data_IF_556828130563
#
_entry.id   IF_556828130563
#
_cell.length_a   1.000
_cell.length_b   1.000
_cell.length_c   1.000
_cell.angle_alpha   90.00
_cell.angle_beta   90.00
_cell.angle_gamma   90.00
#
_symmetry.space_group_name_H-M   'P 1'
#
loop_
_entity.id
_entity.type
_entity.pdbx_description
1 polymer ?
#
# COMPACT_ATOMS: atom_id res chain seq x y z
N UNK A 1 -13.21 4.65 18.23
CA UNK A 1 -13.30 5.04 16.78
C UNK A 1 -13.45 3.71 16.55
N UNK A 2 -13.89 2.50 16.28
CA UNK A 2 -14.30 1.63 15.62
C UNK A 2 -14.55 1.76 14.20
N UNK A 3 -13.88 1.25 12.96
CA UNK A 3 -14.17 1.75 11.35
C UNK A 3 -13.75 -0.59 11.37
N UNK A 4 -14.44 -0.92 10.19
CA UNK A 4 -14.67 -1.62 9.85
C UNK A 4 -13.24 -2.25 8.37
N UNK A 5 -12.31 -1.93 8.47
CA UNK A 5 -11.36 -2.19 7.75
C UNK A 5 -10.28 -3.05 8.60
N UNK A 6 -10.20 -4.11 7.72
CA UNK A 6 -9.80 -5.31 7.86
C UNK A 6 -8.22 -5.22 7.51
N UNK A 7 -7.97 -3.99 6.50
CA UNK A 7 -6.33 -4.03 5.69
C UNK A 7 -5.85 -2.49 6.03
N UNK A 8 -4.73 -2.63 6.59
CA UNK A 8 -4.01 -0.84 5.82
C UNK A 8 -2.97 -1.19 5.20
N UNK A 9 -2.86 0.02 4.20
CA UNK A 9 -1.45 0.48 3.33
C UNK A 9 -0.24 0.56 4.33
N UNK A 10 0.64 -0.11 3.99
CA UNK A 10 1.82 0.20 5.22
C UNK A 10 3.25 0.56 4.71
N UNK A 11 3.44 1.94 4.32
CA UNK A 11 4.96 1.84 4.13
C UNK A 11 5.86 1.63 4.61
N UNK A 12 5.41 1.92 6.32
CA UNK A 12 6.75 1.95 7.41
C UNK A 12 6.72 3.30 7.68
N UNK A 13 6.67 4.25 6.90
CA UNK A 13 7.06 5.80 7.25
C UNK A 13 6.15 6.12 8.36
N UNK A 14 6.38 7.68 8.54
CA UNK A 14 5.91 8.24 10.01
C UNK A 14 4.12 7.87 9.78
N UNK A 15 3.69 8.12 9.03
CA UNK A 15 2.01 8.19 8.94
C UNK A 15 1.55 7.28 9.08
N UNK A 16 1.81 5.80 8.41
CA UNK A 16 1.60 4.78 8.26
C UNK A 16 1.79 4.06 9.53
N UNK A 17 2.97 4.38 10.27
CA UNK A 17 3.35 3.52 11.69
C UNK A 17 2.87 4.20 12.55
N UNK A 18 2.04 5.59 12.61
CA UNK A 18 1.05 5.81 13.75
C UNK A 18 -0.19 5.54 13.57
N UNK A 19 -0.56 5.06 12.51
CA UNK A 19 -1.95 4.91 11.87
C UNK A 19 -1.69 3.40 12.58
N UNK A 20 -0.35 2.58 12.37
CA UNK A 20 -0.51 0.77 13.02
C UNK A 20 -0.78 0.88 14.25
N UNK A 21 -0.05 1.77 14.77
CA UNK A 21 0.18 1.78 16.48
C UNK A 21 -1.42 2.36 17.09
N UNK A 22 -1.77 2.80 16.73
CA UNK A 22 -3.43 3.42 17.21
C UNK A 22 -4.43 2.27 17.04
N UNK A 23 -4.04 1.27 15.92
CA UNK A 23 -4.92 0.29 15.29
C UNK A 23 -4.38 -0.93 15.64
N UNK A 24 -3.15 -1.28 15.78
CA UNK A 24 -2.92 -2.85 16.10
C UNK A 24 -4.08 -3.67 16.86
N UNK A 25 -4.12 -3.37 17.92
CA UNK A 25 -5.49 -3.84 18.90
C UNK A 25 -6.58 -4.42 18.03
N UNK A 26 -6.61 -4.29 16.53
CA UNK A 26 -8.21 -4.17 15.79
C UNK A 26 -7.61 -5.18 14.71
N UNK A 27 -6.84 -6.11 15.22
CA UNK A 27 -6.64 -7.82 14.11
C UNK A 27 -6.61 -7.34 12.35
N UNK A 28 -5.83 -6.06 12.47
CA UNK A 28 -5.06 -5.73 11.03
C UNK A 28 -4.52 -5.94 10.35
N UNK A 29 -4.62 -6.37 9.22
CA UNK A 29 -3.08 -7.06 8.45
C UNK A 29 -2.51 -5.48 7.22
N UNK A 30 -1.43 -5.46 7.20
CA UNK A 30 -0.81 -4.86 6.51
C UNK A 30 -0.49 -5.46 5.16
N UNK A 31 -0.58 -4.26 4.04
CA UNK A 31 -0.27 -4.72 2.66
C UNK A 31 1.22 -3.43 2.33
N UNK A 32 2.28 -3.86 1.84
CA UNK A 32 2.99 -2.98 1.35
C UNK A 32 3.46 -3.05 -0.16
N UNK A 33 3.40 -2.68 -0.82
CA UNK A 33 3.77 -2.32 -2.90
C UNK A 33 5.41 -2.37 -2.63
N UNK A 34 5.93 -3.15 -3.78
CA UNK A 34 7.50 -3.01 -3.74
C UNK A 34 7.64 -3.16 -4.83
N UNK A 35 8.50 -1.86 -5.68
CA UNK A 35 8.80 -2.53 -7.07
C UNK A 35 9.71 -3.02 -6.98
N UNK A 36 9.75 -4.41 -7.66
CA UNK A 36 10.87 -4.97 -7.91
C UNK A 36 11.90 -4.54 -8.84
N UNK A 37 11.65 -3.63 -9.63
CA UNK A 37 12.77 -3.23 -10.39
C UNK A 37 13.26 -1.78 -9.85
N UNK A 38 13.09 -1.55 -8.49
CA UNK A 38 13.59 0.03 -7.88
C UNK A 38 14.07 -0.44 -6.58
N UNK A 39 14.93 -0.03 -5.96
CA UNK A 39 15.71 -0.57 -4.60
C UNK A 39 14.72 0.90 -3.95
N UNK A 40 13.86 0.64 -3.02
CA UNK A 40 13.01 0.81 -2.11
C UNK A 40 13.80 0.76 -0.46
N UNK A 41 13.14 1.80 0.08
CA UNK A 41 13.60 1.52 1.62
C UNK A 41 12.26 1.34 2.60
N UNK A 42 10.77 1.52 1.88
CA UNK A 42 9.84 1.05 2.48
C UNK A 42 9.51 -0.65 2.58
N UNK A 43 10.26 -1.62 1.88
CA UNK A 43 10.64 -3.06 2.11
C UNK A 43 11.17 -2.97 3.46
N UNK A 44 12.37 -2.11 4.29
CA UNK A 44 12.68 -2.28 5.06
C UNK A 44 12.00 -2.18 6.53
N UNK A 45 11.31 -0.47 6.38
CA UNK A 45 10.45 0.16 7.12
C UNK A 45 9.40 -0.67 7.48
N UNK A 46 8.75 -1.42 6.07
CA UNK A 46 7.25 -1.84 6.35
C UNK A 46 7.51 -3.13 7.35
N UNK A 47 8.74 -4.06 7.44
CA UNK A 47 9.14 -4.95 7.77
C UNK A 47 9.71 -4.63 9.69
N UNK A 48 10.29 -3.78 9.88
CA UNK A 48 10.78 -3.42 10.90
C UNK A 48 8.98 -2.72 11.92
N UNK A 49 8.46 -1.89 11.43
CA UNK A 49 7.28 -1.52 12.06
C UNK A 49 6.69 -2.91 12.20
N UNK A 50 6.01 -3.25 11.45
CA UNK A 50 5.28 -4.20 10.91
C UNK A 50 5.35 -5.82 12.33
N UNK A 51 6.83 -6.06 12.33
CA UNK A 51 7.60 -6.75 13.37
C UNK A 51 7.39 -6.05 14.67
N UNK A 52 7.77 -4.93 15.10
CA UNK A 52 7.80 -4.22 16.18
C UNK A 52 5.96 -3.83 16.92
N UNK A 53 4.69 -4.11 15.74
CA UNK A 53 3.99 -3.88 16.03
C UNK A 53 2.97 -4.71 16.80
N UNK A 54 3.61 -6.12 16.00
CA UNK A 54 2.72 -7.14 15.87
C UNK A 54 1.83 -7.23 14.86
N UNK A 55 2.09 -6.65 13.62
CA UNK A 55 1.02 -6.86 12.32
C UNK A 55 1.50 -7.52 11.52
N UNK A 56 0.35 -8.59 10.81
CA UNK A 56 0.87 -9.62 9.74
C UNK A 56 0.66 -8.33 8.60
N UNK A 57 2.27 -8.88 8.16
CA UNK A 57 2.50 -7.84 6.89
C UNK A 57 2.18 -9.04 5.68
N UNK A 58 2.05 -8.35 4.51
CA UNK A 58 1.97 -8.87 3.50
C UNK A 58 2.77 -7.96 2.24
N UNK A 59 3.58 -8.73 1.16
CA UNK A 59 4.72 -7.98 0.38
C UNK A 59 4.03 -8.20 -0.98
N UNK A 60 3.65 -7.27 -1.41
CA UNK A 60 2.86 -7.56 -3.03
C UNK A 60 4.42 -6.98 -3.84
N UNK A 61 4.87 -7.40 -4.51
CA UNK A 61 6.23 -7.19 -5.52
C UNK A 61 4.95 -6.92 -6.86
N UNK A 62 5.47 -5.64 -7.60
CA UNK A 62 5.09 -5.38 -8.60
C UNK A 62 6.25 -5.02 -9.52
N UNK A 63 5.90 -5.40 -10.89
CA UNK A 63 7.35 -5.09 -12.05
C UNK A 63 6.52 -3.90 -12.92
N UNK A 64 7.03 -3.39 -14.12
CA UNK A 64 7.12 -1.77 -14.78
C UNK A 64 6.07 -2.74 -15.51
N UNK A 65 5.08 -3.90 -15.90
CA UNK A 65 3.92 -3.97 -16.45
C UNK A 65 3.00 -3.72 -15.88
N UNK A 66 3.07 -4.56 -14.60
CA UNK A 66 1.69 -4.34 -13.73
C UNK A 66 1.61 -2.42 -13.38
N UNK A 67 2.94 -1.90 -13.27
CA UNK A 67 2.77 -0.31 -12.97
C UNK A 67 2.25 0.49 -13.99
N UNK A 68 2.64 0.32 -15.12
CA UNK A 68 2.10 0.64 -16.48
C UNK A 68 0.32 0.41 -16.60
N UNK A 69 0.29 -0.97 -16.55
CA UNK A 69 -1.45 -1.24 -16.36
C UNK A 69 -2.33 0.01 -15.11
N UNK A 70 -1.60 -0.13 -13.88
CA UNK A 70 -1.37 0.61 -12.97
C UNK A 70 -1.78 2.23 -13.65
N UNK A 71 -0.67 2.65 -14.34
CA UNK A 71 -1.00 3.83 -14.57
C UNK A 71 -2.57 4.43 -15.51
N UNK A 72 -2.51 3.36 -16.67
CA UNK A 72 -3.93 3.72 -17.54
C UNK A 72 -4.84 3.37 -16.79
N UNK A 73 -4.93 2.40 -15.50
CA UNK A 73 -6.45 2.35 -14.71
C UNK A 73 -6.81 3.41 -13.95
N UNK A 74 -5.26 4.25 -13.34
CA UNK A 74 -5.79 5.44 -12.26
C UNK A 74 -5.94 6.72 -13.14
N UNK A 75 -5.47 6.77 -14.42
CA UNK A 75 -5.80 7.94 -15.79
C UNK A 75 -7.43 7.43 -15.96
N UNK A 76 -8.01 6.25 -16.26
CA UNK A 76 -9.37 6.31 -16.50
C UNK A 76 -10.27 6.25 -15.82
N UNK A 77 -10.04 6.16 -14.02
CA UNK A 77 -10.50 6.51 -12.68
C UNK A 77 -10.63 7.85 -12.74
N UNK A 78 -9.97 8.23 -12.88
CA UNK A 78 -9.45 10.14 -11.93
C UNK A 78 -9.54 10.95 -13.26
N UNK A 79 -10.00 10.46 -14.22
CA UNK A 79 -10.30 11.13 -15.69
C UNK A 79 -8.80 12.75 -15.50
N UNK A 80 -7.76 12.01 -15.26
CA UNK A 80 -6.47 13.28 -15.06
C UNK A 80 -5.39 12.73 -16.05
N UNK A 81 -4.66 13.51 -16.36
CA UNK A 81 -3.46 13.29 -16.91
C UNK A 81 -2.28 14.03 -16.39
N UNK A 82 -2.10 14.88 -14.73
CA UNK A 82 -1.16 15.37 -14.45
C UNK A 82 -0.59 13.87 -13.98
N UNK A 83 0.82 14.27 -14.26
CA UNK A 83 1.85 13.50 -14.22
C UNK A 83 2.57 13.21 -12.61
N UNK A 84 2.21 14.34 -11.63
CA UNK A 84 2.10 14.56 -9.80
C UNK A 84 1.14 13.29 -9.58
N UNK A 85 -0.16 14.07 -9.65
CA UNK A 85 -1.12 12.99 -9.53
C UNK A 85 -1.35 11.48 -9.84
N UNK A 86 -1.20 11.52 -11.28
CA UNK A 86 -0.88 9.81 -11.79
C UNK A 86 -0.10 9.17 -10.58
N UNK A 87 1.44 9.40 -10.48
CA UNK A 87 2.40 9.02 -9.86
C UNK A 87 1.83 9.04 -8.53
N UNK A 88 1.43 9.58 -7.73
CA UNK A 88 1.04 10.00 -6.13
C UNK A 88 -0.16 8.65 -6.07
N UNK A 89 -1.07 8.48 -7.16
CA UNK A 89 -2.21 7.85 -7.05
C UNK A 89 -1.96 6.50 -7.47
N UNK A 90 -0.93 5.82 -8.25
CA UNK A 90 -1.18 4.27 -8.82
C UNK A 90 -1.41 3.57 -7.42
N UNK A 91 0.44 3.92 -6.43
CA UNK A 91 0.22 3.08 -5.55
C UNK A 91 -1.13 2.75 -4.68
N UNK A 92 -1.94 3.60 -4.56
CA UNK A 92 -3.14 3.62 -4.15
C UNK A 92 -4.32 2.48 -4.81
N UNK A 93 -3.90 2.83 -5.80
CA UNK A 93 -4.65 2.19 -7.16
C UNK A 93 -4.68 0.44 -7.12
N UNK A 94 -3.15 0.17 -6.80
CA UNK A 94 -2.31 -0.99 -6.98
C UNK A 94 -3.14 -1.60 -5.70
N UNK A 95 -3.36 -1.51 -4.65
CA UNK A 95 -3.49 -1.33 -3.44
C UNK A 95 -4.99 -2.03 -3.09
N UNK A 96 -5.43 -1.21 -3.90
CA UNK A 96 -7.04 -1.64 -3.75
C UNK A 96 -7.09 -2.43 -4.78
N UNK A 97 -6.73 -2.82 -5.97
CA UNK A 97 -7.38 -3.95 -6.95
C UNK A 97 -6.42 -4.88 -6.01
N UNK A 98 -5.32 -5.10 -5.76
CA UNK A 98 -4.67 -6.24 -4.77
C UNK A 98 -6.14 -6.76 -3.68
N UNK A 99 -6.53 -5.76 -2.96
CA UNK A 99 -7.23 -5.91 -1.90
C UNK A 99 -8.85 -6.62 -2.38
N UNK A 100 -8.92 -5.87 -3.15
CA UNK A 100 -10.52 -6.19 -4.20
C UNK A 100 -10.54 -7.50 -4.39
N UNK A 101 -9.40 -8.54 -5.01
CA UNK A 101 -9.24 -10.00 -5.36
C UNK A 101 -9.00 -10.87 -4.33
N UNK A 102 -9.06 -10.17 -2.58
CA UNK A 102 -8.92 -11.52 -1.80
C UNK A 102 -10.50 -10.83 -1.29
N UNK A 103 -11.65 -10.29 -1.89
CA UNK A 103 -12.42 -10.67 -1.03
C UNK A 103 -14.02 -10.49 -2.18
#
# INVERSE_FOLDING_TARGET
>A
MQHDANWIAFSGGLDSSILGQIKKEQDLNALTIIAKDFIGTDLSHSQIIGKHLGIPLELKYVDIDEMLDAIKGTIKILKNFNDIEIRNSIVSYIYLNALKKKT
#
